data_IF_692279190593
#
_entry.id   IF_692279190593
#
_cell.length_a   1.000
_cell.length_b   1.000
_cell.length_c   1.000
_cell.angle_alpha   90.00
_cell.angle_beta   90.00
_cell.angle_gamma   90.00
#
_symmetry.space_group_name_H-M   'P 1'
#
loop_
_entity.id
_entity.type
_entity.pdbx_description
1 polymer ?
#
# COMPACT_ATOMS: atom_id res chain seq x y z
N UNK A 1 -15.56 -23.70 23.99
CA UNK A 1 -15.34 -24.07 22.63
C UNK A 1 -13.64 -23.61 22.82
N UNK A 2 -12.81 -24.60 21.90
CA UNK A 2 -11.70 -24.04 21.79
C UNK A 2 -11.61 -23.25 20.21
N UNK A 3 -11.04 -22.11 20.45
CA UNK A 3 -10.65 -21.11 19.60
C UNK A 3 -10.04 -21.97 18.28
N UNK A 4 -10.09 -20.93 17.56
CA UNK A 4 -9.32 -21.26 16.34
C UNK A 4 -7.96 -21.07 16.18
N UNK A 5 -7.02 -21.32 15.32
CA UNK A 5 -5.85 -20.92 15.14
C UNK A 5 -5.73 -19.31 14.58
N UNK A 6 -6.58 -19.11 13.72
CA UNK A 6 -6.55 -17.73 13.22
C UNK A 6 -7.13 -16.86 14.07
N UNK A 7 -8.29 -17.22 15.22
CA UNK A 7 -8.01 -16.27 16.78
C UNK A 7 -7.16 -16.24 17.36
N UNK A 8 -6.30 -16.93 17.30
CA UNK A 8 -5.28 -16.84 18.47
C UNK A 8 -4.11 -15.85 17.92
N UNK A 9 -4.23 -16.36 16.26
CA UNK A 9 -3.00 -15.46 15.72
C UNK A 9 -3.44 -13.93 15.72
N UNK A 10 -4.29 -13.84 15.51
CA UNK A 10 -5.45 -12.39 15.42
C UNK A 10 -5.15 -11.43 16.60
N UNK A 11 -5.15 -12.56 18.21
CA UNK A 11 -5.23 -11.66 19.30
C UNK A 11 -3.38 -11.62 19.32
N UNK A 12 -2.56 -12.41 19.35
CA UNK A 12 -1.16 -12.29 19.01
C UNK A 12 -0.64 -11.10 18.47
N UNK A 13 -1.34 -10.94 17.49
CA UNK A 13 -0.88 -9.50 16.44
C UNK A 13 -1.62 -8.36 17.23
N UNK A 14 -2.31 -8.56 17.73
CA UNK A 14 -2.76 -7.44 18.26
C UNK A 14 -2.31 -7.37 19.61
N UNK A 15 -1.89 -7.79 20.66
CA UNK A 15 -1.40 -8.21 21.99
C UNK A 15 0.49 -7.76 21.42
N UNK A 16 1.37 -7.76 20.25
CA UNK A 16 2.23 -8.02 19.81
C UNK A 16 2.98 -6.36 20.31
N UNK A 17 4.46 -6.65 20.62
CA UNK A 17 5.14 -4.92 21.04
C UNK A 17 6.51 -5.19 20.68
N UNK A 18 7.56 -4.10 20.26
CA UNK A 18 8.59 -4.16 19.67
C UNK A 18 8.74 -4.91 18.39
N UNK A 19 9.10 -5.49 18.71
CA UNK A 19 9.85 -6.20 16.87
C UNK A 19 8.65 -6.94 16.60
N UNK A 20 8.06 -7.72 17.40
CA UNK A 20 7.23 -8.51 17.04
C UNK A 20 5.81 -7.70 16.25
N UNK A 21 5.13 -6.58 16.66
CA UNK A 21 4.86 -5.80 16.06
C UNK A 21 5.08 -5.14 14.82
N UNK A 22 6.29 -4.87 13.85
CA UNK A 22 6.85 -5.10 12.95
C UNK A 22 6.16 -6.37 11.95
N UNK A 23 6.20 -7.24 12.16
CA UNK A 23 5.38 -7.85 11.25
C UNK A 23 4.10 -7.71 10.68
N UNK A 24 3.14 -7.34 11.40
CA UNK A 24 2.04 -6.16 11.11
C UNK A 24 0.87 -6.89 11.28
N UNK A 25 -0.17 -7.10 10.38
CA UNK A 25 -1.34 -7.98 10.96
C UNK A 25 -1.82 -8.39 9.46
N UNK A 26 -2.10 -9.93 9.35
CA UNK A 26 -2.24 -10.60 8.26
C UNK A 26 -3.67 -10.72 7.79
N UNK A 27 -3.12 -9.34 6.12
CA UNK A 27 -4.82 -9.10 5.64
C UNK A 27 -5.87 -9.76 5.27
N UNK A 28 -5.41 -11.50 5.20
CA UNK A 28 -6.36 -12.33 5.05
C UNK A 28 -6.05 -13.39 6.20
N UNK A 29 -6.34 -13.19 7.58
CA UNK A 29 -6.85 -13.74 8.84
C UNK A 29 -7.67 -14.26 8.72
N UNK A 30 -8.91 -13.05 8.60
CA UNK A 30 -10.66 -12.59 8.62
C UNK A 30 -10.98 -13.87 7.68
N UNK A 31 -10.41 -14.35 6.81
CA UNK A 31 -10.94 -15.51 5.77
C UNK A 31 -10.86 -16.83 6.65
N UNK A 32 -10.03 -16.98 7.55
CA UNK A 32 -9.29 -18.22 8.21
C UNK A 32 -10.68 -18.05 9.48
N UNK A 33 -11.15 -17.05 9.75
CA UNK A 33 -12.13 -17.00 11.24
C UNK A 33 -13.49 -17.68 10.53
N UNK A 34 -13.99 -18.57 11.48
CA UNK A 34 -15.23 -19.46 10.51
C UNK A 34 -16.50 -18.12 12.02
N UNK A 35 -17.39 -18.42 10.87
CA UNK A 35 -18.50 -17.38 11.50
C UNK A 35 -19.02 -17.30 13.10
N UNK A 36 -18.67 -18.43 13.75
CA UNK A 36 -19.21 -18.72 15.22
C UNK A 36 -18.10 -17.38 16.21
N UNK A 37 -17.27 -17.42 15.87
CA UNK A 37 -15.94 -16.24 16.46
C UNK A 37 -15.61 -15.34 15.83
N UNK A 38 -16.16 -15.06 14.45
CA UNK A 38 -16.55 -14.07 13.29
C UNK A 38 -16.88 -12.40 14.61
N UNK A 39 -18.26 -12.91 14.92
CA UNK A 39 -18.61 -11.34 15.75
C UNK A 39 -17.77 -10.98 16.95
N UNK A 40 -16.68 -11.95 17.68
CA UNK A 40 -16.21 -11.41 18.76
C UNK A 40 -14.59 -11.06 18.06
N UNK A 41 -14.07 -11.61 16.62
CA UNK A 41 -13.06 -11.16 16.36
C UNK A 41 -13.41 -9.73 15.63
N UNK A 42 -14.63 -9.45 14.97
CA UNK A 42 -14.70 -7.60 14.19
C UNK A 42 -14.70 -6.86 15.71
N UNK A 43 -15.41 -7.10 16.75
CA UNK A 43 -15.23 -6.42 17.96
C UNK A 43 -14.04 -6.17 18.42
N UNK A 44 -13.43 -7.14 18.56
CA UNK A 44 -11.83 -6.74 19.21
C UNK A 44 -10.55 -6.42 18.27
N UNK A 45 -11.58 -6.01 16.89
CA UNK A 45 -10.62 -5.50 15.79
C UNK A 45 -11.00 -4.06 15.72
N UNK A 46 -12.34 -3.60 15.95
CA UNK A 46 -12.95 -2.43 16.07
C UNK A 46 -12.67 -1.79 17.40
N UNK A 47 -12.98 -2.10 18.66
CA UNK A 47 -12.42 -1.55 20.01
C UNK A 47 -10.59 -0.94 19.82
N UNK A 48 -10.00 -2.48 18.88
CA UNK A 48 -8.80 -1.86 18.81
C UNK A 48 -8.03 -0.51 18.12
N UNK A 49 -8.85 -0.55 16.93
CA UNK A 49 -9.04 0.87 15.58
C UNK A 49 -9.26 1.91 16.40
N UNK A 50 -11.00 1.76 17.13
CA UNK A 50 -11.36 3.28 17.45
C UNK A 50 -10.70 3.34 19.38
N UNK A 51 -10.95 2.96 19.82
CA UNK A 51 -10.25 2.94 21.37
C UNK A 51 -8.67 2.78 21.61
N UNK A 52 -8.25 2.12 21.10
CA UNK A 52 -6.75 1.57 21.05
C UNK A 52 -5.95 2.43 20.60
N UNK A 53 -6.82 3.00 19.35
CA UNK A 53 -6.54 3.93 18.47
C UNK A 53 -4.33 3.30 17.71
N UNK A 54 -4.79 1.71 17.40
CA UNK A 54 -3.78 0.84 17.05
C UNK A 54 -4.54 1.17 15.52
N UNK A 55 -3.32 2.21 14.85
CA UNK A 55 -3.97 2.51 13.37
C UNK A 55 -3.31 1.35 12.35
N UNK A 56 -2.20 0.89 12.65
CA UNK A 56 -1.78 -0.77 11.77
C UNK A 56 -2.62 -1.62 11.35
N UNK A 57 -3.56 -1.61 12.63
CA UNK A 57 -5.18 -2.41 12.57
C UNK A 57 -5.99 -2.23 11.13
N UNK A 58 -6.07 -0.96 10.46
CA UNK A 58 -7.21 -0.46 9.85
C UNK A 58 -6.52 -1.39 8.57
N UNK A 59 -5.85 -2.27 8.22
CA UNK A 59 -5.69 -3.11 7.17
C UNK A 59 -6.84 -4.36 6.93
N UNK A 60 -7.71 -4.22 8.32
CA UNK A 60 -9.03 -5.74 8.58
C UNK A 60 -9.83 -5.01 8.22
N UNK A 61 -10.13 -3.13 8.87
CA UNK A 61 -11.43 -2.97 8.30
C UNK A 61 -12.30 -3.04 7.28
N UNK A 62 -11.91 -2.85 6.24
CA UNK A 62 -12.76 -2.76 5.03
C UNK A 62 -13.42 -4.35 5.07
N UNK A 63 -12.52 -5.13 5.67
CA UNK A 63 -13.40 -6.86 5.54
C UNK A 63 -14.03 -6.80 6.52
N UNK A 64 -14.42 -6.06 7.50
CA UNK A 64 -15.43 -6.08 8.91
C UNK A 64 -16.75 -6.61 8.06
N UNK A 65 -17.86 -7.56 8.64
CA UNK A 65 -18.88 -7.51 8.58
C UNK A 65 -19.91 -6.80 9.47
N UNK A 66 -19.83 -6.70 10.54
CA UNK A 66 -20.90 -6.11 11.69
C UNK A 66 -20.74 -4.60 11.52
N UNK A 67 -19.40 -4.29 11.16
CA UNK A 67 -19.39 -2.99 11.49
C UNK A 67 -18.78 -1.95 9.97
N UNK A 68 -19.20 -0.96 9.39
CA UNK A 68 -18.51 -0.11 8.53
C UNK A 68 -17.51 0.61 8.69
N UNK A 69 -16.53 -0.83 7.94
CA UNK A 69 -15.01 -0.27 8.38
C UNK A 69 -14.90 1.02 7.68
N UNK A 70 -15.10 1.03 6.68
CA UNK A 70 -14.65 2.18 5.01
C UNK A 70 -15.13 3.34 5.89
N UNK A 71 -16.22 3.59 6.82
CA UNK A 71 -16.64 4.74 7.18
C UNK A 71 -15.92 5.40 8.16
N UNK A 72 -15.97 4.09 8.93
CA UNK A 72 -14.83 4.14 10.01
C UNK A 72 -13.22 4.68 9.78
N UNK A 73 -12.79 4.59 8.89
CA UNK A 73 -11.34 5.17 7.99
C UNK A 73 -11.88 6.23 7.66
N UNK A 74 -13.01 6.45 6.49
CA UNK A 74 -13.30 7.97 6.35
C UNK A 74 -13.03 8.92 7.55
N UNK A 75 -13.85 9.21 8.69
CA UNK A 75 -14.06 9.65 9.55
C UNK A 75 -12.44 9.98 10.56
N UNK A 76 -11.88 8.75 10.20
CA UNK A 76 -10.44 8.77 10.80
C UNK A 76 -9.54 9.75 10.40
N UNK A 77 -9.22 9.74 8.83
CA UNK A 77 -8.60 10.54 7.53
C UNK A 77 -9.05 12.02 7.74
N UNK A 78 -10.33 12.37 7.97
CA UNK A 78 -10.56 13.82 8.11
C UNK A 78 -9.81 14.44 9.53
N UNK A 79 -10.01 13.50 10.30
CA UNK A 79 -9.15 14.40 11.48
C UNK A 79 -7.64 14.12 11.20
N UNK A 80 -6.63 13.44 10.13
CA UNK A 80 -5.12 13.84 10.35
C UNK A 80 -4.61 14.92 9.97
N UNK A 81 -3.56 14.88 10.51
CA UNK A 81 -2.42 15.71 9.59
C UNK A 81 -1.73 15.58 8.80
N UNK A 82 -2.06 16.44 7.73
CA UNK A 82 -1.26 16.38 6.18
C UNK A 82 0.44 17.45 6.64
N UNK A 83 1.60 16.20 6.06
CA UNK A 83 1.28 14.90 5.92
C UNK A 83 1.54 14.12 7.09
N UNK A 84 1.32 12.83 7.31
CA UNK A 84 1.41 11.70 8.16
C UNK A 84 0.95 10.53 7.14
N UNK A 85 2.14 9.46 7.66
CA UNK A 85 1.63 8.14 7.81
C UNK A 85 0.37 7.72 7.83
N UNK A 86 -0.25 7.98 8.73
CA UNK A 86 -1.58 7.44 9.34
C UNK A 86 -2.60 7.99 7.84
N UNK A 87 -2.12 9.33 7.90
CA UNK A 87 -3.50 10.00 6.53
C UNK A 87 -3.30 9.05 5.33
N UNK A 88 -1.50 9.07 5.04
CA UNK A 88 -1.22 7.83 3.85
C UNK A 88 -2.24 6.48 3.72
N UNK A 89 -1.49 5.57 4.81
CA UNK A 89 -2.29 4.45 5.11
C UNK A 89 -3.95 4.44 4.86
N UNK A 90 -4.29 5.29 5.52
CA UNK A 90 -5.82 5.10 5.11
C UNK A 90 -6.28 5.70 4.23
N UNK A 91 -5.93 6.36 3.75
CA UNK A 91 -6.35 6.90 2.40
C UNK A 91 -5.81 5.63 1.17
N UNK A 92 -4.89 5.22 1.14
CA UNK A 92 -4.91 3.83 0.54
C UNK A 92 -5.95 2.72 0.36
N UNK A 93 -5.83 2.64 1.65
CA UNK A 93 -6.77 1.39 2.22
C UNK A 93 -8.56 2.06 1.60
N UNK A 94 -8.57 2.71 1.67
CA UNK A 94 -9.86 3.63 0.84
C UNK A 94 -10.10 3.57 -0.46
N UNK A 95 -9.24 4.17 -0.84
CA UNK A 95 -8.64 4.00 -2.56
C UNK A 95 -9.06 2.46 -3.01
N UNK A 96 -8.14 1.62 -2.56
CA UNK A 96 -8.31 0.37 -2.96
C UNK A 96 -9.76 -0.46 -3.04
N UNK A 97 -10.16 0.07 -1.43
CA UNK A 97 -11.73 -0.69 -1.64
C UNK A 97 -12.79 0.04 -2.56
N UNK A 98 -12.92 1.56 -2.33
CA UNK A 98 -13.96 2.26 -2.62
C UNK A 98 -14.05 2.86 -4.72
N UNK A 99 -12.36 2.74 -4.69
CA UNK A 99 -11.94 4.05 -6.08
C UNK A 99 -12.32 5.72 -5.98
N UNK A 100 -12.31 6.18 -4.79
CA UNK A 100 -12.73 7.57 -4.92
C UNK A 100 -11.37 8.42 -4.38
N UNK A 101 -11.71 9.25 -6.13
CA UNK A 101 -10.60 9.49 -6.54
C UNK A 101 -9.81 11.12 -5.56
N UNK A 102 -10.63 11.14 -4.57
CA UNK A 102 -10.64 12.51 -3.30
C UNK A 102 -9.55 11.74 -2.63
N UNK A 103 -9.49 10.64 -2.20
CA UNK A 103 -8.19 9.91 -1.39
C UNK A 103 -6.81 9.61 -2.22
N UNK A 104 -7.07 9.73 -3.53
CA UNK A 104 -5.91 9.09 -4.29
C UNK A 104 -5.15 10.94 -4.30
N UNK A 105 -6.10 11.78 -4.62
CA UNK A 105 -5.36 13.24 -4.31
C UNK A 105 -4.76 13.71 -2.84
N UNK A 106 -5.31 13.26 -1.69
CA UNK A 106 -5.04 13.29 -0.65
C UNK A 106 -3.45 12.58 -0.35
N UNK A 107 -3.33 10.99 -0.97
CA UNK A 107 -2.25 10.99 -1.07
C UNK A 107 -1.38 11.34 -1.53
N UNK A 108 -1.69 12.10 -2.86
CA UNK A 108 -0.47 13.27 -3.54
C UNK A 108 -0.04 14.35 -2.41
N UNK A 109 -1.19 15.08 -2.01
CA UNK A 109 -0.65 16.04 -0.80
C UNK A 109 -0.11 15.45 0.23
N UNK A 110 -0.38 14.24 0.99
CA UNK A 110 0.67 13.66 1.19
C UNK A 110 2.42 13.53 0.89
N UNK A 111 2.23 12.99 -0.25
CA UNK A 111 3.73 13.02 -0.93
C UNK A 111 4.26 14.54 -1.27
N UNK A 112 3.76 15.77 -1.64
CA UNK A 112 4.10 16.49 -1.91
C UNK A 112 4.78 17.67 -0.79
N UNK A 113 3.64 17.64 0.57
CA UNK A 113 3.82 18.15 1.42
C UNK A 113 5.28 17.50 2.20
N UNK A 114 5.43 16.68 2.00
CA UNK A 114 6.29 15.62 2.47
C UNK A 114 7.65 15.76 1.81
N UNK A 115 7.59 16.44 1.01
CA UNK A 115 8.85 16.75 -0.09
C UNK A 115 9.30 14.98 -0.45
N UNK A 116 8.34 14.99 -0.91
CA UNK A 116 8.25 13.48 -1.58
C UNK A 116 9.32 12.32 -0.86
N UNK A 117 9.12 12.04 0.51
CA UNK A 117 9.42 10.96 1.38
C UNK A 117 9.31 9.27 0.78
N UNK A 118 9.94 8.48 0.73
CA UNK A 118 10.10 7.47 -0.21
C UNK A 118 9.05 6.54 0.65
N UNK A 119 8.71 6.83 1.88
CA UNK A 119 7.52 6.06 2.63
C UNK A 119 6.26 6.22 2.17
N UNK A 120 5.57 7.08 1.81
CA UNK A 120 4.34 7.40 1.35
C UNK A 120 4.35 7.44 -0.19
N UNK A 121 5.56 6.82 -0.79
CA UNK A 121 5.99 7.26 -2.19
C UNK A 121 5.46 5.51 -2.14
N UNK A 122 6.19 4.57 -1.28
CA UNK A 122 6.14 3.28 -1.41
C UNK A 122 4.41 2.85 -1.10
N UNK A 123 3.58 3.28 -0.27
CA UNK A 123 2.57 3.42 0.08
C UNK A 123 1.20 3.45 -1.56
N UNK A 124 1.94 5.00 -1.83
CA UNK A 124 1.44 4.76 -3.35
C UNK A 124 1.74 3.07 -4.27
N UNK A 125 2.93 3.31 -4.09
CA UNK A 125 3.24 2.52 -4.67
C UNK A 125 2.35 0.69 -5.00
N UNK A 126 2.67 0.51 -3.56
CA UNK A 126 1.60 -0.28 -3.04
C UNK A 126 -0.06 -0.96 -3.73
N UNK A 127 -0.66 0.37 -4.26
CA UNK A 127 -1.82 0.13 -4.19
C UNK A 127 -2.58 -0.76 -5.73
N UNK A 128 -3.93 -1.10 -5.76
CA UNK A 128 -3.54 -2.14 -6.64
C UNK A 128 -3.68 -0.50 -7.69
N UNK A 129 -3.07 -1.99 -8.89
CA UNK A 129 -3.29 -1.22 -10.34
C UNK A 129 -4.33 -0.90 -10.75
N UNK A 130 -4.23 0.72 -11.63
CA UNK A 130 -4.90 0.78 -12.11
C UNK A 130 -4.39 2.26 -13.06
N UNK A 131 -4.82 2.79 -13.55
CA UNK A 131 -4.52 4.16 -14.48
C UNK A 131 -4.04 5.36 -13.72
N UNK A 132 -5.21 5.53 -12.90
CA UNK A 132 -4.87 6.79 -12.07
C UNK A 132 -3.96 6.74 -10.73
N UNK A 133 -3.82 5.87 -10.62
CA UNK A 133 -2.65 5.66 -9.80
C UNK A 133 -1.49 5.84 -10.81
N UNK A 134 -0.93 4.49 -11.92
CA UNK A 134 0.14 4.87 -12.81
C UNK A 134 0.31 6.21 -13.41
N UNK A 135 -0.55 6.94 -13.25
CA UNK A 135 -0.31 8.34 -13.84
C UNK A 135 0.35 9.63 -12.64
N UNK A 136 -0.06 9.03 -11.89
CA UNK A 136 0.45 9.99 -10.07
C UNK A 136 2.02 9.27 -10.08
N UNK A 137 2.39 7.92 -10.64
CA UNK A 137 3.56 7.12 -10.10
C UNK A 137 3.70 8.11 -11.31
N UNK A 138 3.94 8.35 -12.44
CA UNK A 138 4.31 8.73 -13.26
C UNK A 138 4.92 10.08 -13.27
N UNK A 139 3.41 10.84 -12.70
CA UNK A 139 4.13 12.17 -12.52
C UNK A 139 4.86 12.98 -11.10
N UNK A 140 5.23 11.77 -10.59
CA UNK A 140 6.41 11.77 -9.15
C UNK A 140 7.88 10.74 -10.21
N UNK A 141 7.42 10.97 -10.64
CA UNK A 141 8.93 9.76 -11.40
C UNK A 141 9.93 11.05 -11.64
N UNK A 142 8.60 12.01 -12.70
CA UNK A 142 9.75 13.57 -13.26
C UNK A 142 10.13 14.45 -12.38
N UNK A 143 10.06 14.08 -10.73
CA UNK A 143 10.43 14.88 -10.02
C UNK A 143 11.87 14.66 -9.37
N UNK A 144 12.71 15.37 -8.96
CA UNK A 144 13.88 15.40 -8.54
C UNK A 144 13.35 14.34 -6.75
N UNK A 145 13.88 13.53 -6.60
CA UNK A 145 14.04 12.16 -6.15
C UNK A 145 15.13 12.36 -5.19
N UNK A 146 15.23 11.85 -4.27
CA UNK A 146 16.35 11.09 -3.78
C UNK A 146 16.50 9.61 -4.22
N UNK A 147 17.82 8.84 -4.54
CA UNK A 147 18.05 7.02 -5.04
C UNK A 147 16.71 6.03 -3.95
N UNK A 148 16.20 6.68 -2.77
CA UNK A 148 15.39 5.39 -2.15
C UNK A 148 13.85 5.72 -2.72
N UNK A 149 13.25 6.93 -2.66
CA UNK A 149 12.52 7.44 -2.74
C UNK A 149 11.88 7.33 -4.69
N UNK A 150 12.89 7.20 -5.83
CA UNK A 150 13.42 7.24 -6.71
C UNK A 150 12.68 5.47 -6.78
N UNK A 151 13.60 4.82 -6.35
CA UNK A 151 13.08 3.37 -6.54
C UNK A 151 12.47 2.34 -6.29
N UNK A 152 11.38 3.19 -5.12
CA UNK A 152 10.20 3.28 -4.74
C UNK A 152 8.65 3.50 -5.38
N UNK A 153 8.83 4.50 -6.56
CA UNK A 153 8.06 4.83 -7.54
C UNK A 153 8.34 4.29 -8.97
N UNK A 154 9.63 3.64 -9.15
CA UNK A 154 9.84 2.45 -9.68
C UNK A 154 8.98 1.84 -9.96
N UNK A 155 9.36 0.75 -8.84
CA UNK A 155 8.84 -0.31 -8.64
C UNK A 155 7.18 -0.23 -8.27
N UNK A 156 6.55 0.82 -8.41
CA UNK A 156 4.97 1.03 -8.31
C UNK A 156 4.87 1.07 -9.97
N UNK A 157 5.21 1.74 -10.92
CA UNK A 157 5.45 1.50 -12.18
C UNK A 157 5.56 0.58 -13.22
N UNK A 158 6.43 -0.22 -12.69
CA UNK A 158 7.09 -1.85 -13.07
C UNK A 158 5.57 -2.51 -12.23
N UNK A 159 5.12 -2.51 -11.06
CA UNK A 159 3.95 -3.41 -10.86
C UNK A 159 2.86 -2.97 -11.57
N UNK A 160 2.29 -1.44 -11.93
CA UNK A 160 1.51 -1.20 -12.50
C UNK A 160 1.30 -1.69 -13.83
N UNK A 161 2.53 -1.76 -14.41
CA UNK A 161 2.68 -2.26 -15.95
C UNK A 161 3.03 -3.75 -16.06
N UNK A 162 3.08 -4.49 -15.04
CA UNK A 162 2.75 -6.13 -15.26
C UNK A 162 4.37 -6.92 -15.26
N UNK A 163 5.13 -5.85 -14.90
CA UNK A 163 6.59 -6.13 -15.16
C UNK A 163 6.89 -6.97 -13.62
N UNK A 164 5.70 -6.57 -12.64
CA UNK A 164 5.96 -7.22 -11.10
C UNK A 164 4.79 -7.98 -11.27
N UNK A 165 4.52 -8.90 -10.28
CA UNK A 165 3.02 -9.49 -10.30
C UNK A 165 2.65 -9.20 -8.28
N UNK A 166 3.81 -9.37 -7.58
CA UNK A 166 3.53 -9.07 -6.02
C UNK A 166 5.04 -8.47 -5.96
N UNK A 167 4.28 -7.36 -5.11
CA UNK A 167 5.32 -6.21 -5.15
C UNK A 167 5.78 -6.52 -3.92
N UNK A 168 5.20 -7.57 -2.88
CA UNK A 168 5.88 -7.66 -2.03
C UNK A 168 6.57 -8.68 -2.28
N UNK A 169 6.53 -9.68 -3.10
CA UNK A 169 7.59 -10.92 -3.50
C UNK A 169 9.17 -9.60 -3.48
N UNK A 170 9.86 -9.55 -2.78
CA UNK A 170 11.27 -9.23 -2.62
C UNK A 170 11.94 -9.81 -3.96
N UNK A 171 12.04 -11.30 -4.43
CA UNK A 171 12.60 -12.17 -5.20
C UNK A 171 12.08 -11.48 -6.37
N UNK A 172 11.30 -11.65 -6.90
CA UNK A 172 10.54 -10.85 -8.15
C UNK A 172 11.33 -9.58 -8.39
N UNK A 173 10.77 -8.67 -7.34
CA UNK A 173 11.37 -7.58 -7.21
C UNK A 173 13.01 -7.47 -7.60
N UNK A 174 13.64 -7.89 -7.29
CA UNK A 174 14.96 -7.93 -7.04
C UNK A 174 15.47 -8.89 -8.26
N UNK A 175 14.87 -9.61 -8.97
CA UNK A 175 15.17 -10.07 -10.20
C UNK A 175 14.95 -8.45 -11.66
N UNK A 176 14.42 -8.23 -11.27
CA UNK A 176 14.27 -6.64 -12.11
C UNK A 176 14.99 -5.37 -11.92
N UNK A 177 16.04 -6.00 -11.40
CA UNK A 177 17.10 -5.12 -11.13
C UNK A 177 18.17 -4.14 -12.25
N UNK A 178 18.41 -4.85 -13.11
CA UNK A 178 18.39 -4.41 -14.44
C UNK A 178 17.97 -2.80 -14.79
N UNK A 179 16.57 -3.31 -15.29
CA UNK A 179 15.45 -2.50 -15.54
C UNK A 179 15.38 -1.46 -14.89
N UNK A 180 15.27 -1.70 -13.16
CA UNK A 180 15.33 -0.43 -12.12
C UNK A 180 16.54 0.45 -12.31
N UNK A 181 17.79 -0.26 -12.83
CA UNK A 181 19.38 0.73 -12.74
C UNK A 181 19.02 1.63 -13.70
N UNK A 182 18.42 1.07 -15.07
CA UNK A 182 18.16 1.58 -16.53
C UNK A 182 17.26 2.83 -16.19
N UNK A 183 16.06 2.88 -15.44
CA UNK A 183 15.07 3.84 -15.00
C UNK A 183 15.46 4.77 -13.94
N UNK A 184 16.34 4.18 -13.21
CA UNK A 184 16.90 5.11 -12.14
C UNK A 184 18.26 5.88 -12.51
N UNK A 185 19.06 5.34 -13.73
CA UNK A 185 20.02 6.12 -14.01
C UNK A 185 19.82 7.29 -15.17
N UNK A 186 18.01 6.93 -15.77
CA UNK A 186 17.68 8.24 -16.69
C UNK A 186 17.82 9.82 -15.68
N UNK A 187 18.17 10.37 -17.27
CA UNK A 187 18.51 11.97 -16.49
C UNK A 187 16.98 12.65 -16.66
N UNK A 188 16.73 13.47 -15.81
CA UNK A 188 15.49 14.74 -15.77
C UNK A 188 14.75 14.63 -17.31
N UNK A 189 15.40 15.06 -18.55
CA UNK A 189 14.95 15.09 -19.60
C UNK A 189 14.40 13.70 -20.69
N UNK A 190 15.47 13.12 -20.07
CA UNK A 190 15.01 11.53 -20.72
C UNK A 190 14.00 10.38 -19.47
N UNK A 191 13.50 10.96 -18.64
CA UNK A 191 12.54 10.21 -17.95
C UNK A 191 11.19 9.78 -18.46
N UNK A 192 11.02 10.72 -18.86
CA UNK A 192 9.18 10.96 -20.45
C UNK A 192 9.69 10.01 -21.39
N UNK A 193 10.76 10.11 -22.15
CA UNK A 193 11.21 9.01 -23.02
C UNK A 193 11.10 7.11 -22.47
N UNK A 194 11.82 7.26 -21.37
CA UNK A 194 11.32 5.83 -20.61
C UNK A 194 10.86 5.25 -20.24
N UNK A 195 9.51 6.55 -19.84
CA UNK A 195 8.45 5.63 -19.78
C UNK A 195 7.47 5.23 -21.24
N UNK A 196 7.83 6.26 -22.21
CA UNK A 196 7.23 6.17 -23.57
C UNK A 196 7.81 4.52 -24.20
N UNK A 197 9.74 4.45 -23.62
CA UNK A 197 9.46 2.97 -24.17
C UNK A 197 9.25 1.96 -23.45
N UNK A 198 8.75 2.22 -22.41
CA UNK A 198 8.10 1.43 -21.55
C UNK A 198 6.93 0.76 -21.80
N UNK A 199 6.13 1.93 -22.54
CA UNK A 199 4.92 2.00 -22.77
C UNK A 199 4.50 0.87 -24.28
N UNK A 200 5.54 1.63 -24.78
CA UNK A 200 5.50 0.68 -26.53
C UNK A 200 6.41 -0.42 -26.58
N UNK A 201 6.62 -1.92 -24.90
CA UNK A 201 6.99 -2.66 -25.15
C UNK A 201 8.37 -2.82 -25.36
N UNK A 202 9.31 -1.73 -25.45
CA UNK A 202 10.44 -1.80 -25.30
C UNK A 202 11.51 -2.72 -24.58
N UNK A 203 10.97 -3.22 -23.22
CA UNK A 203 11.52 -3.61 -22.37
C UNK A 203 10.72 -4.94 -21.69
N UNK A 204 9.88 -5.37 -22.49
CA UNK A 204 9.07 -6.44 -22.63
C UNK A 204 9.62 -7.70 -21.86
N UNK A 205 11.20 -7.86 -22.61
CA UNK A 205 12.11 -8.89 -22.27
C UNK A 205 12.27 -9.28 -20.63
N UNK A 206 11.96 -8.03 -20.39
CA UNK A 206 12.16 -7.93 -18.49
C UNK A 206 10.59 -8.23 -18.13
N UNK A 207 9.66 -8.93 -18.62
CA UNK A 207 8.57 -9.62 -18.17
C UNK A 207 8.56 -11.25 -17.83
N UNK A 208 8.58 -11.16 -16.62
CA UNK A 208 8.94 -12.66 -16.44
C UNK A 208 7.39 -13.53 -17.13
N UNK A 209 7.27 -14.14 -18.19
CA UNK A 209 6.68 -15.19 -18.86
C UNK A 209 7.15 -16.58 -18.11
N UNK A 210 5.97 -16.47 -16.81
CA UNK A 210 6.02 -17.67 -16.42
C UNK A 210 4.60 -17.41 -16.27
#
# INVERSE_FOLDING_TARGET
MQKSKAYEELLCQINATGADKLSGYSINILNSINNNERAEVEKVIWNTFIYKKDMDIAVLLPKLQLYDGIQALKNTVSECKIPSYTSMLLCSLIYDNTKENEYLKLMEKNIVQSKFDYTYISILAECHPCEEVYELLVTIYEKPLDRIACGSVIDGILYNKGFIKDIDDIEEVSSKKELRIILKNAQKDEKIDMIKKLENGEFDNYKNYN
#
